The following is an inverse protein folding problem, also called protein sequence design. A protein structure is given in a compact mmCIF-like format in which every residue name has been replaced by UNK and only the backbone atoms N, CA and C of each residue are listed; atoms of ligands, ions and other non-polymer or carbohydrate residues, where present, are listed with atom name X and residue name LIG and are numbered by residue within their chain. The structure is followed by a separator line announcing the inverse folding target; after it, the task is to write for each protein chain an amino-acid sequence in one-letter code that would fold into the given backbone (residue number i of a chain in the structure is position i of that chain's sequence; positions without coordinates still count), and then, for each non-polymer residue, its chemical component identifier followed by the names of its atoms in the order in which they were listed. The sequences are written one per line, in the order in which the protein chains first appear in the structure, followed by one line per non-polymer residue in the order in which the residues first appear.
data_IF_317733059370
#
_entry.id   IF_317733059370
#
_cell.length_a   1.000
_cell.length_b   1.000
_cell.length_c   1.000
_cell.angle_alpha   90.00
_cell.angle_beta   90.00
_cell.angle_gamma   90.00
#
_symmetry.space_group_name_H-M   'P 1'
#
loop_
_entity.id
_entity.type
_entity.pdbx_description
1 polymer ?
#
# COMPACT_ATOMS: atom_id res chain seq x y z
N UNK A 1 25.05 -11.99 51.82
CA UNK A 1 25.03 -11.54 51.44
C UNK A 1 24.47 -11.66 50.09
N UNK A 2 23.41 -12.55 49.89
CA UNK A 2 22.60 -13.03 48.79
C UNK A 2 21.41 -12.09 47.65
N UNK A 3 21.08 -11.11 48.38
CA UNK A 3 19.42 -10.77 48.42
C UNK A 3 19.82 -9.63 47.20
N UNK A 4 20.86 -8.98 47.38
CA UNK A 4 21.52 -7.54 46.87
C UNK A 4 21.73 -7.63 44.64
N UNK A 5 22.24 -9.72 44.54
CA UNK A 5 22.31 -9.28 43.42
C UNK A 5 21.45 -10.25 42.58
N UNK A 6 20.26 -10.94 43.50
CA UNK A 6 18.76 -11.38 42.77
C UNK A 6 17.94 -10.39 42.63
N UNK A 7 17.69 -8.90 43.38
CA UNK A 7 17.26 -8.16 43.11
C UNK A 7 17.65 -7.06 42.17
N UNK A 8 18.85 -6.70 41.73
CA UNK A 8 19.81 -6.52 40.75
C UNK A 8 19.30 -7.17 39.08
N UNK A 9 19.22 -8.67 39.41
CA UNK A 9 18.68 -9.37 38.27
C UNK A 9 17.57 -9.15 37.59
N UNK A 10 16.94 -8.97 38.47
CA UNK A 10 15.14 -8.88 38.58
C UNK A 10 14.57 -7.32 37.89
N UNK A 11 15.42 -6.27 38.12
CA UNK A 11 15.58 -5.27 37.90
C UNK A 11 16.32 -5.50 36.20
N UNK A 12 17.30 -5.84 35.92
CA UNK A 12 17.67 -6.12 34.71
C UNK A 12 16.80 -6.83 33.65
N UNK A 13 16.32 -7.25 33.93
CA UNK A 13 14.90 -8.74 33.06
C UNK A 13 13.83 -7.34 32.88
N UNK A 14 13.15 -6.94 33.91
CA UNK A 14 12.11 -6.24 33.86
C UNK A 14 12.17 -5.29 32.82
N UNK A 15 14.22 -4.61 32.64
CA UNK A 15 13.70 -3.16 31.40
C UNK A 15 14.61 -3.94 30.52
N UNK A 16 14.26 -5.13 30.02
CA UNK A 16 14.74 -5.72 28.93
C UNK A 16 13.65 -6.02 27.93
N UNK A 17 12.22 -6.66 28.86
CA UNK A 17 10.66 -6.30 28.44
C UNK A 17 10.42 -5.34 28.34
N UNK A 18 10.72 -3.71 28.64
CA UNK A 18 9.73 -2.71 28.56
C UNK A 18 10.61 -2.36 26.76
N UNK A 19 11.61 -2.49 26.49
CA UNK A 19 12.28 -2.21 25.06
C UNK A 19 11.75 -2.50 24.31
N UNK A 20 10.47 -3.52 24.08
CA UNK A 20 9.97 -4.23 22.61
C UNK A 20 8.71 -3.49 22.48
N UNK A 21 8.26 -2.08 23.17
CA UNK A 21 7.44 -1.63 22.63
C UNK A 21 7.51 0.16 22.53
N UNK A 22 8.51 0.24 21.88
CA UNK A 22 8.71 1.45 20.86
C UNK A 22 7.98 0.80 19.69
N UNK A 23 7.13 0.35 19.63
CA UNK A 23 6.48 0.39 18.15
C UNK A 23 6.39 1.28 17.63
N UNK A 24 7.12 1.16 16.35
CA UNK A 24 6.88 2.09 15.67
C UNK A 24 5.73 1.96 14.98
N UNK A 25 4.66 2.95 14.41
CA UNK A 25 3.12 2.62 14.54
C UNK A 25 3.21 2.73 13.13
N UNK A 26 3.73 1.67 12.41
CA UNK A 26 3.98 1.62 10.76
C UNK A 26 2.08 2.01 10.11
N UNK A 27 1.80 3.20 10.05
CA UNK A 27 0.81 3.58 9.41
C UNK A 27 0.90 3.29 7.49
N UNK A 28 0.07 2.59 7.35
CA UNK A 28 -0.21 2.58 5.96
C UNK A 28 -1.57 3.14 5.31
N UNK A 29 -1.24 4.00 4.44
CA UNK A 29 -2.24 4.83 3.71
C UNK A 29 -2.39 4.08 2.79
N UNK A 30 -3.83 3.91 2.43
CA UNK A 30 -4.34 3.20 1.13
C UNK A 30 -5.00 4.27 0.59
N UNK A 31 -4.08 4.84 -0.89
CA UNK A 31 -4.66 6.05 -1.48
C UNK A 31 -4.94 5.28 -2.57
N UNK A 32 -6.16 5.14 -3.15
CA UNK A 32 -6.85 5.28 -4.82
C UNK A 32 -6.97 6.78 -5.36
N UNK A 33 -6.33 6.71 -6.62
CA UNK A 33 -6.63 8.05 -7.33
C UNK A 33 -6.96 7.43 -8.69
N UNK A 34 -6.99 7.95 -9.34
CA UNK A 34 -7.32 8.20 -11.19
C UNK A 34 -6.48 8.83 -12.35
N UNK A 35 -5.57 8.60 -13.10
CA UNK A 35 -4.60 8.87 -14.39
C UNK A 35 -5.13 8.62 -15.94
N UNK A 36 -6.57 8.82 -16.05
CA UNK A 36 -6.74 8.12 -17.75
C UNK A 36 -5.73 8.90 -18.62
N UNK A 37 -5.18 8.27 -19.49
CA UNK A 37 -4.06 8.69 -20.41
C UNK A 37 -2.53 9.52 -19.58
N UNK A 38 -2.65 8.78 -18.25
CA UNK A 38 -1.25 9.26 -17.65
C UNK A 38 -1.87 10.48 -17.40
N UNK A 39 -2.53 11.84 -17.34
CA UNK A 39 -3.04 12.71 -16.61
C UNK A 39 -3.74 12.58 -15.23
N UNK A 40 -3.36 13.47 -14.16
CA UNK A 40 -4.03 13.33 -12.76
C UNK A 40 -5.61 13.65 -13.05
N UNK A 41 -6.74 12.77 -12.85
CA UNK A 41 -8.03 13.29 -12.80
C UNK A 41 -8.31 13.32 -11.32
N UNK A 42 -9.18 14.42 -10.89
CA UNK A 42 -9.65 14.60 -9.21
C UNK A 42 -11.27 14.09 -9.30
N UNK A 43 -11.10 13.26 -10.56
CA UNK A 43 -12.95 12.04 -10.31
C UNK A 43 -13.17 11.27 -8.97
N UNK A 44 -11.83 10.42 -8.85
CA UNK A 44 -11.35 9.35 -7.62
C UNK A 44 -10.30 9.87 -7.01
N UNK A 45 -10.90 9.96 -5.47
CA UNK A 45 -9.51 10.20 -4.31
C UNK A 45 -9.86 9.53 -3.66
N UNK A 46 -9.51 8.79 -3.01
CA UNK A 46 -9.31 8.08 -1.28
C UNK A 46 -7.58 7.89 -0.93
N UNK A 47 -8.20 8.53 0.79
CA UNK A 47 -6.91 8.55 1.38
C UNK A 47 -7.68 8.04 2.43
N UNK A 48 -6.60 6.69 3.21
CA UNK A 48 -7.41 6.28 4.35
C UNK A 48 -5.68 6.17 4.97
N UNK A 49 -6.45 6.25 6.56
CA UNK A 49 -5.28 5.65 6.95
C UNK A 49 -5.86 4.29 7.51
N UNK A 50 -4.56 3.22 7.87
CA UNK A 50 -4.83 1.64 8.03
C UNK A 50 -3.71 1.52 9.36
N UNK A 51 -4.41 1.02 10.44
CA UNK A 51 -3.26 0.78 11.49
C UNK A 51 -3.48 -1.14 10.92
N UNK A 52 -2.21 -1.61 11.29
CA UNK A 52 -1.77 -2.92 11.12
C UNK A 52 -2.97 -4.02 11.42
N UNK A 53 -3.66 -4.65 10.44
CA UNK A 53 -4.34 -5.73 9.81
C UNK A 53 -6.05 -4.90 9.33
N UNK A 54 -6.15 -3.98 9.63
CA UNK A 54 -7.42 -3.14 9.45
C UNK A 54 -7.21 -2.92 7.31
N UNK A 55 -8.38 -3.29 6.93
CA UNK A 55 -8.30 -2.55 5.47
C UNK A 55 -9.47 -2.07 5.03
N UNK A 56 -9.75 -1.11 4.04
CA UNK A 56 -11.00 -0.62 3.35
C UNK A 56 -11.36 -1.16 2.19
N UNK A 57 -12.59 -0.75 1.40
CA UNK A 57 -12.54 -1.05 -0.18
C UNK A 57 -13.59 -0.04 -0.51
N UNK A 58 -12.81 -0.03 -1.58
CA UNK A 58 -13.32 1.36 -2.84
C UNK A 58 -13.81 1.03 -3.70
N UNK A 59 -15.33 1.12 -4.00
CA UNK A 59 -15.92 0.41 -5.52
C UNK A 59 -15.14 1.82 -6.54
N UNK A 60 -15.02 0.78 -7.83
CA UNK A 60 -14.70 1.30 -8.73
C UNK A 60 -15.51 1.11 -10.37
N UNK A 61 -16.01 1.79 -10.80
CA UNK A 61 -16.75 1.45 -11.92
C UNK A 61 -16.60 0.90 -12.62
N UNK A 62 -17.02 0.10 -13.97
CA UNK A 62 -16.41 -1.03 -14.72
C UNK A 62 -16.02 -0.28 -15.88
N UNK A 63 -16.26 1.20 -16.12
CA UNK A 63 -15.93 1.82 -17.36
C UNK A 63 -14.99 2.83 -16.58
N UNK A 64 -14.48 2.86 -15.66
CA UNK A 64 -13.39 3.92 -15.24
C UNK A 64 -12.03 3.08 -15.58
N UNK A 65 -10.91 4.06 -15.89
CA UNK A 65 -9.94 4.14 -16.57
C UNK A 65 -9.12 4.79 -15.72
N UNK A 66 -7.54 3.90 -16.13
CA UNK A 66 -6.39 4.19 -15.32
C UNK A 66 -6.48 4.42 -13.21
N UNK A 67 -7.13 3.81 -12.77
CA UNK A 67 -7.45 3.41 -11.59
C UNK A 67 -5.98 2.72 -10.81
N UNK A 68 -5.26 3.93 -9.98
CA UNK A 68 -4.11 3.41 -9.25
C UNK A 68 -4.40 3.20 -7.74
N UNK A 69 -3.68 2.24 -6.92
CA UNK A 69 -4.05 2.20 -5.62
C UNK A 69 -2.35 1.84 -5.19
N UNK A 70 -2.13 2.50 -4.01
CA UNK A 70 -0.81 2.16 -3.20
C UNK A 70 -0.67 2.55 -2.05
N UNK A 71 0.28 1.88 -1.52
CA UNK A 71 1.03 2.15 -0.02
C UNK A 71 1.99 3.15 0.10
N UNK A 72 0.93 4.35 1.07
CA UNK A 72 2.43 5.25 2.15
C UNK A 72 2.77 4.78 3.06
N UNK A 73 3.68 4.57 3.80
CA UNK A 73 4.90 4.50 4.59
C UNK A 73 4.94 5.54 5.36
N UNK A 74 4.18 6.26 6.12
CA UNK A 74 4.67 7.26 7.24
C UNK A 74 5.33 6.98 8.74
N UNK A 75 6.05 7.90 9.36
CA UNK A 75 6.14 7.35 10.75
C UNK A 75 5.49 8.77 11.58
N UNK A 76 4.53 9.70 10.87
CA UNK A 76 3.88 10.76 11.36
C UNK A 76 2.64 10.84 10.26
N UNK A 77 1.46 11.05 11.19
CA UNK A 77 -0.09 10.57 10.82
C UNK A 77 -0.43 11.55 9.64
N UNK A 78 0.70 13.13 9.51
CA UNK A 78 -0.57 14.07 9.00
C UNK A 78 0.34 14.76 7.67
N UNK A 79 1.76 14.44 7.56
CA UNK A 79 2.23 14.78 6.41
C UNK A 79 2.79 14.47 5.77
N UNK A 80 3.88 13.77 4.84
CA UNK A 80 5.08 13.38 3.42
C UNK A 80 5.18 12.00 4.05
N UNK A 81 4.64 10.79 3.98
CA UNK A 81 5.75 9.56 3.75
C UNK A 81 6.59 9.64 3.42
N UNK A 82 7.72 8.39 3.62
CA UNK A 82 9.22 8.40 3.38
C UNK A 82 8.99 7.82 1.46
N UNK A 83 7.87 6.81 1.33
CA UNK A 83 7.75 6.68 0.12
C UNK A 83 6.25 6.45 0.03
N UNK A 84 6.09 7.23 -0.95
CA UNK A 84 4.44 6.93 -1.62
C UNK A 84 3.56 8.29 -1.39
N UNK A 85 4.41 8.96 -1.04
CA UNK A 85 4.46 10.41 -0.61
C UNK A 85 3.54 11.15 -1.69
N UNK A 86 1.90 11.57 -2.15
CA UNK A 86 1.66 12.13 -3.20
C UNK A 86 1.30 13.82 -3.13
N UNK A 87 0.89 14.28 -3.74
CA UNK A 87 0.54 15.84 -3.74
C UNK A 87 -1.15 15.80 -2.85
N UNK A 88 -1.09 16.72 -2.50
CA UNK A 88 -2.39 16.15 -1.19
C UNK A 88 -2.34 15.16 0.14
N UNK A 89 -1.32 14.69 0.76
CA UNK A 89 -1.15 14.42 1.84
C UNK A 89 -1.96 13.01 2.11
N UNK A 90 -2.83 12.87 2.84
CA UNK A 90 -3.38 11.89 2.83
C UNK A 90 -4.56 11.46 1.79
N UNK A 91 -5.11 12.33 1.27
CA UNK A 91 -5.68 12.51 0.31
C UNK A 91 -5.24 13.10 -1.16
N UNK A 92 -4.64 11.94 -1.56
CA UNK A 92 -3.78 12.36 -3.35
C UNK A 92 -4.15 12.86 -3.98
N UNK A 93 -4.20 14.02 -5.04
CA UNK A 93 -4.70 14.84 -5.77
C UNK A 93 -3.88 14.98 -7.11
N UNK A 94 -2.89 13.42 -7.18
CA UNK A 94 -2.36 13.62 -8.38
C UNK A 94 -2.17 11.78 -8.85
N UNK A 95 -3.08 10.86 -8.68
CA UNK A 95 -3.03 9.96 -8.83
C UNK A 95 -1.90 8.51 -8.73
N UNK A 96 -1.19 9.22 -7.83
CA UNK A 96 0.50 8.31 -7.47
C UNK A 96 1.01 8.71 -8.40
N UNK A 97 1.11 9.55 -9.35
CA UNK A 97 2.16 10.02 -10.50
C UNK A 97 3.65 10.25 -9.84
N UNK A 98 3.22 10.79 -8.64
CA UNK A 98 4.44 11.24 -7.77
C UNK A 98 4.82 10.67 -6.52
N UNK A 99 4.14 9.39 -6.70
CA UNK A 99 4.27 8.40 -5.24
C UNK A 99 5.91 7.54 -5.19
N UNK A 100 5.76 7.77 -6.61
CA UNK A 100 7.19 6.73 -6.70
C UNK A 100 7.17 5.60 -6.38
N UNK A 101 6.02 4.52 -6.49
CA UNK A 101 5.71 3.50 -5.76
C UNK A 101 5.79 2.59 -6.74
N UNK A 102 5.47 1.49 -5.85
CA UNK A 102 4.68 0.27 -6.39
C UNK A 102 3.01 0.58 -6.85
N UNK A 103 2.91 0.57 -7.60
CA UNK A 103 1.27 0.92 -7.80
C UNK A 103 0.55 -0.67 -8.36
N UNK A 104 -0.76 -0.92 -7.56
CA UNK A 104 -1.62 -1.68 -8.32
C UNK A 104 -2.48 -0.86 -9.38
N UNK A 105 -2.49 -1.04 -10.91
CA UNK A 105 -3.07 -0.69 -11.79
C UNK A 105 -4.72 -1.39 -11.82
N UNK A 106 -5.71 -0.77 -12.65
CA UNK A 106 -7.43 -1.14 -12.80
C UNK A 106 -7.79 -0.32 -13.76
N UNK A 107 -8.32 -1.21 -15.02
CA UNK A 107 -8.71 -0.23 -15.66
C UNK A 107 -9.13 -1.24 -17.32
N UNK A 108 -10.44 -0.76 -17.65
CA UNK A 108 -11.03 -1.19 -18.99
C UNK A 108 -9.82 -1.18 -19.50
N UNK A 109 -9.29 -2.24 -20.96
CA UNK A 109 -8.60 -2.46 -22.05
C UNK A 109 -9.72 -2.15 -23.34
N UNK A 110 -8.84 -2.46 -24.37
CA UNK A 110 -9.76 -1.48 -25.74
C UNK A 110 -10.44 -2.91 -26.27
N UNK A 111 -10.08 -4.20 -25.82
CA UNK A 111 -10.96 -5.05 -26.08
C UNK A 111 -12.23 -5.27 -25.31
N UNK A 112 -12.38 -4.58 -24.46
CA UNK A 112 -13.41 -4.25 -23.42
C UNK A 112 -13.38 -5.43 -22.00
N UNK A 113 -12.51 -6.45 -22.42
CA UNK A 113 -11.70 -6.65 -20.87
C UNK A 113 -11.57 -5.56 -19.88
N UNK A 114 -11.72 -6.08 -18.17
CA UNK A 114 -11.12 -5.35 -17.33
C UNK A 114 -9.86 -6.05 -17.14
N UNK A 115 -8.68 -5.44 -16.53
CA UNK A 115 -7.07 -5.45 -15.88
C UNK A 115 -7.09 -5.03 -15.07
N UNK A 116 -5.67 -5.69 -14.67
CA UNK A 116 -4.91 -5.95 -13.09
C UNK A 116 -3.88 -5.89 -13.46
N UNK A 117 -2.88 -5.27 -12.78
CA UNK A 117 -1.42 -5.25 -12.82
C UNK A 117 -0.65 -4.77 -11.66
N UNK A 118 0.86 -4.71 -11.25
CA UNK A 118 1.02 -3.78 -10.70
C UNK A 118 2.32 -3.29 -11.80
N UNK A 119 2.54 -2.14 -11.79
CA UNK A 119 3.20 -0.64 -12.40
C UNK A 119 4.10 0.04 -10.97
N UNK A 120 5.18 0.03 -11.52
CA UNK A 120 6.71 0.20 -10.88
C UNK A 120 6.84 1.29 -11.20
N UNK A 121 7.30 2.94 -10.10
CA UNK A 121 7.44 4.20 -11.11
C UNK A 121 8.51 4.59 -10.02
N UNK A 122 9.20 3.88 -9.28
CA UNK A 122 10.60 4.33 -8.89
C UNK A 122 11.22 3.18 -7.99
N UNK A 123 13.21 3.35 -8.54
CA UNK A 123 14.37 2.66 -7.64
C UNK A 123 14.34 1.88 -6.44
N UNK A 124 13.26 1.66 -5.48
CA UNK A 124 12.72 0.46 -4.34
C UNK A 124 11.29 -0.01 -4.02
N UNK A 125 11.28 -1.07 -3.40
CA UNK A 125 10.23 -1.81 -3.03
C UNK A 125 9.73 -0.81 -2.07
N UNK A 126 8.76 -0.29 -1.83
CA UNK A 126 8.94 0.27 -0.34
C UNK A 126 7.46 -0.62 0.79
N UNK A 127 6.77 -1.24 0.05
CA UNK A 127 5.98 -2.30 1.10
C UNK A 127 5.52 -3.24 0.08
N UNK A 128 6.54 -4.46 0.50
CA UNK A 128 5.85 -5.83 -0.19
C UNK A 128 4.63 -5.99 -0.35
N UNK A 129 4.12 -6.52 -1.65
CA UNK A 129 2.78 -6.47 -1.97
C UNK A 129 2.33 -7.62 -2.68
N UNK A 130 1.29 -7.83 -2.49
CA UNK A 130 0.63 -9.21 -3.14
C UNK A 130 -0.90 -8.79 -4.04
N UNK A 131 -1.09 -9.27 -5.13
CA UNK A 131 -2.54 -8.75 -5.43
C UNK A 131 -3.07 -10.26 -5.85
N UNK A 132 -4.54 -10.15 -5.14
CA UNK A 132 -5.30 -11.64 -5.84
C UNK A 132 -6.40 -10.91 -6.33
N UNK A 133 -6.43 -12.01 -7.54
CA UNK A 133 -8.44 -12.02 -8.14
C UNK A 133 -8.55 -13.37 -8.16
N UNK A 134 -9.66 -13.19 -8.54
CA UNK A 134 -10.20 -14.58 -8.90
C UNK A 134 -9.76 -15.44 -9.93
N UNK A 135 -8.76 -14.21 -10.99
CA UNK A 135 -7.79 -15.65 -12.15
C UNK A 135 -6.39 -15.73 -11.44
N UNK A 136 -6.12 -15.20 -10.73
CA UNK A 136 -5.10 -15.73 -9.81
C UNK A 136 -4.05 -14.71 -8.78
N UNK A 137 -3.09 -14.28 -8.50
CA UNK A 137 -2.30 -13.82 -7.77
C UNK A 137 -0.99 -13.42 -8.26
N UNK A 138 -0.38 -12.26 -7.86
CA UNK A 138 0.90 -11.17 -8.29
C UNK A 138 1.82 -11.28 -6.94
N UNK A 139 2.56 -11.25 -7.09
CA UNK A 139 4.01 -10.59 -5.94
C UNK A 139 4.58 -9.96 -6.45
N UNK A 140 5.25 -8.84 -6.00
CA UNK A 140 6.21 -7.65 -6.34
C UNK A 140 7.03 -8.06 -5.31
N UNK A 141 8.09 -8.91 -5.42
CA UNK A 141 8.93 -9.21 -4.94
C UNK A 141 10.70 -8.77 -4.91
N UNK A 142 10.63 -8.42 -6.40
CA UNK A 142 11.75 -7.77 -7.31
C UNK A 142 11.46 -6.57 -8.40
N UNK A 143 12.15 -5.79 -8.26
CA UNK A 143 12.44 -4.47 -9.12
C UNK A 143 11.48 -5.10 -10.72
N UNK A 144 11.85 -6.17 -11.30
CA UNK A 144 11.40 -6.86 -12.58
C UNK A 144 10.24 -7.90 -12.55
N UNK A 145 9.88 -7.88 -11.47
CA UNK A 145 8.64 -8.89 -11.17
C UNK A 145 7.01 -7.78 -11.53
N UNK A 146 7.30 -7.04 -13.15
CA UNK A 146 6.31 -6.40 -13.85
C UNK A 146 5.40 -7.06 -14.89
N UNK A 147 5.62 -8.65 -14.92
CA UNK A 147 5.34 -8.92 -16.01
C UNK A 147 3.83 -10.27 -15.95
N UNK A 148 3.25 -9.95 -15.02
CA UNK A 148 1.66 -10.07 -15.17
C UNK A 148 0.96 -9.55 -15.44
N UNK A 149 0.06 -9.38 -16.10
CA UNK A 149 -1.08 -8.63 -17.03
C UNK A 149 -2.08 -9.27 -16.56
N UNK A 150 -3.23 -9.19 -15.56
CA UNK A 150 -4.43 -10.20 -14.75
C UNK A 150 -5.48 -9.90 -15.55
N UNK A 151 -6.31 -10.66 -16.01
CA UNK A 151 -7.94 -10.54 -16.58
C UNK A 151 -8.84 -10.45 -15.36
N UNK A 152 -9.83 -9.52 -15.13
CA UNK A 152 -10.35 -9.64 -14.63
C UNK A 152 -12.14 -9.82 -14.90
N UNK A 153 -12.92 -10.68 -14.83
CA UNK A 153 -14.07 -10.65 -14.90
C UNK A 153 -14.93 -9.28 -14.64
N UNK A 154 -15.78 -8.61 -15.19
CA UNK A 154 -16.56 -7.44 -15.16
C UNK A 154 -17.27 -7.48 -14.09
N UNK A 155 -17.21 -6.79 -12.65
CA UNK A 155 -17.96 -6.88 -12.15
C UNK A 155 -17.39 -7.47 -10.65
N UNK A 156 -15.74 -8.14 -11.08
CA UNK A 156 -15.42 -8.98 -10.11
C UNK A 156 -14.83 -8.18 -9.18
N UNK A 157 -14.19 -8.46 -8.09
CA UNK A 157 -13.08 -7.99 -7.05
C UNK A 157 -11.85 -8.61 -7.08
N UNK A 158 -10.51 -7.60 -7.25
CA UNK A 158 -9.49 -7.95 -6.54
C UNK A 158 -8.74 -7.22 -5.47
N UNK A 159 -8.28 -7.64 -4.53
CA UNK A 159 -7.66 -7.59 -3.14
C UNK A 159 -5.74 -6.74 -3.41
N UNK A 160 -5.74 -5.76 -2.79
CA UNK A 160 -4.36 -5.18 -2.75
C UNK A 160 -3.76 -5.53 -1.26
N UNK A 161 -3.14 -6.49 -0.64
CA UNK A 161 -2.30 -6.73 0.21
C UNK A 161 -1.20 -6.11 0.11
N UNK A 162 -1.05 -5.26 1.84
CA UNK A 162 -0.11 -4.95 1.85
C UNK A 162 0.78 -5.91 3.01
N UNK A 163 2.31 -6.02 2.89
CA UNK A 163 2.90 -7.36 3.33
C UNK A 163 2.94 -8.44 3.89
N UNK A 164 2.46 -8.96 2.27
CA UNK A 164 1.54 -10.20 2.56
C UNK A 164 2.35 -11.22 1.44
#
# INVERSE_FOLDING_TARGET
MTGLHSMLLIIATLASLLACVLAYTICFQNTVGTSPNGQPDQSVFLGQLLNPGQGTNFGVSNNQLGICAWGCKSLNYIYNCHCGACNGGLVCNNAGITSRDLLSEYGLGHDGQVYWTFSYICSQINIPTRLTGSDGQQAFQKPNDFRAIHNLAQGDTYNHHFCG
#
